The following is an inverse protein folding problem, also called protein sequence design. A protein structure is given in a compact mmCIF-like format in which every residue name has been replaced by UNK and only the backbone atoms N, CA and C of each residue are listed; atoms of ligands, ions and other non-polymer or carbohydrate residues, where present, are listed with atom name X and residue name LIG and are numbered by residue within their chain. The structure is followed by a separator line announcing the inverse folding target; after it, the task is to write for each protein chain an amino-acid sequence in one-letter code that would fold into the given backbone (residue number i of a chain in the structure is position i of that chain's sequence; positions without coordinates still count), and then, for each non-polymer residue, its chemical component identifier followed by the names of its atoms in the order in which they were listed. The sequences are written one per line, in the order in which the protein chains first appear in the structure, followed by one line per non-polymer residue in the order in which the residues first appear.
data_IF_990266226773
#
_entry.id   IF_990266226773
#
_cell.length_a   1.000
_cell.length_b   1.000
_cell.length_c   1.000
_cell.angle_alpha   90.00
_cell.angle_beta   90.00
_cell.angle_gamma   90.00
#
_symmetry.space_group_name_H-M   'P 1'
#
loop_
_entity.id
_entity.type
_entity.pdbx_description
1 polymer ?
#
# COMPACT_ATOMS: atom_id res chain seq x y z
N UNK A 1 -11.48 -25.66 -53.20
CA UNK A 1 -12.21 -24.61 -52.13
C UNK A 1 -10.69 -23.88 -51.61
N UNK A 2 -9.85 -23.11 -52.22
CA UNK A 2 -8.54 -22.66 -51.54
C UNK A 2 -9.25 -21.25 -50.36
N UNK A 3 -9.41 -21.36 -49.30
CA UNK A 3 -9.55 -20.80 -48.27
C UNK A 3 -7.77 -19.82 -48.13
N UNK A 4 -7.67 -18.10 -47.98
CA UNK A 4 -6.47 -17.72 -48.37
C UNK A 4 -5.59 -17.66 -47.46
N UNK A 5 -4.20 -18.11 -47.48
CA UNK A 5 -3.11 -17.35 -46.53
C UNK A 5 -3.07 -16.19 -46.10
N UNK A 6 -3.96 -15.26 -46.78
CA UNK A 6 -4.21 -13.51 -46.34
C UNK A 6 -4.56 -13.48 -45.23
N UNK A 7 -5.42 -14.57 -44.74
CA UNK A 7 -6.36 -14.07 -43.42
C UNK A 7 -5.78 -14.30 -42.49
N UNK A 8 -4.68 -15.49 -42.33
CA UNK A 8 -3.66 -15.68 -41.28
C UNK A 8 -2.66 -15.23 -41.68
N UNK A 9 -2.42 -14.52 -42.32
CA UNK A 9 -1.37 -13.02 -42.47
C UNK A 9 -1.59 -12.13 -41.48
N UNK A 10 -3.05 -11.47 -41.90
CA UNK A 10 -3.51 -10.19 -41.56
C UNK A 10 -3.73 -10.71 -40.02
N UNK A 11 -3.99 -11.77 -39.59
CA UNK A 11 -4.31 -12.16 -37.86
C UNK A 11 -2.96 -12.21 -37.38
N UNK A 12 -1.50 -12.62 -38.39
CA UNK A 12 -0.41 -12.74 -37.09
C UNK A 12 -0.04 -11.11 -37.24
N UNK A 13 -0.37 -10.28 -38.11
CA UNK A 13 0.19 -8.92 -38.07
C UNK A 13 -0.81 -7.61 -37.07
N UNK A 14 -2.17 -7.93 -36.88
CA UNK A 14 -2.77 -7.36 -36.07
C UNK A 14 -2.31 -7.87 -34.52
N UNK A 15 -1.91 -9.21 -34.22
CA UNK A 15 -1.65 -9.42 -32.88
C UNK A 15 -0.39 -9.19 -32.07
N UNK A 16 0.67 -9.20 -33.14
CA UNK A 16 1.41 -8.30 -33.02
C UNK A 16 1.64 -7.07 -32.57
N UNK A 17 0.83 -5.69 -33.59
CA UNK A 17 0.44 -4.75 -33.19
C UNK A 17 -0.34 -4.72 -31.75
N UNK A 18 -1.32 -5.34 -31.98
CA UNK A 18 -2.25 -5.64 -30.46
C UNK A 18 -1.63 -5.65 -29.31
N UNK A 19 -0.42 -6.81 -29.08
CA UNK A 19 0.77 -7.01 -28.09
C UNK A 19 1.09 -5.54 -27.84
N UNK A 20 2.11 -5.27 -28.63
CA UNK A 20 2.95 -3.62 -28.93
C UNK A 20 1.76 -2.67 -27.45
N UNK A 21 1.00 -2.42 -28.35
CA UNK A 21 -0.04 -1.47 -27.87
C UNK A 21 -0.61 -2.12 -26.43
N UNK A 22 -1.11 -3.41 -25.88
CA UNK A 22 -1.82 -4.06 -25.17
C UNK A 22 -0.28 -3.66 -23.68
N UNK A 23 0.93 -4.30 -24.12
CA UNK A 23 2.36 -3.97 -23.18
C UNK A 23 2.30 -2.42 -23.04
N UNK A 24 2.07 -1.29 -23.85
CA UNK A 24 1.99 0.06 -23.68
C UNK A 24 1.06 0.45 -22.60
N UNK A 25 -0.10 0.00 -22.80
CA UNK A 25 -1.43 -0.17 -22.13
C UNK A 25 -1.33 -0.57 -20.08
N UNK A 26 -0.17 -1.49 -20.54
CA UNK A 26 -0.08 -1.83 -18.88
C UNK A 26 0.90 -1.28 -18.14
N UNK A 27 1.79 -0.28 -19.08
CA UNK A 27 3.05 0.33 -18.33
C UNK A 27 1.87 1.07 -17.90
N UNK A 28 1.29 1.85 -18.59
CA UNK A 28 0.46 3.03 -18.04
C UNK A 28 -0.64 3.32 -17.03
N UNK A 29 -1.25 1.75 -16.89
CA UNK A 29 -2.23 1.01 -15.79
C UNK A 29 -1.25 0.97 -14.52
N UNK A 30 -0.31 0.28 -14.67
CA UNK A 30 0.64 0.20 -13.54
C UNK A 30 0.86 1.49 -12.98
N UNK A 31 1.53 2.23 -13.35
CA UNK A 31 2.05 3.83 -13.31
C UNK A 31 1.11 4.63 -13.07
N UNK A 32 -0.12 4.36 -12.97
CA UNK A 32 -1.38 4.88 -12.84
C UNK A 32 -2.14 4.63 -11.43
N UNK A 33 -1.86 3.18 -11.16
CA UNK A 33 -2.30 2.62 -10.10
C UNK A 33 -0.97 3.02 -8.74
N UNK A 34 0.57 2.92 -9.03
CA UNK A 34 0.84 3.16 -7.99
C UNK A 34 0.95 5.17 -7.76
N UNK A 35 1.01 5.85 -8.69
CA UNK A 35 0.65 7.11 -8.80
C UNK A 35 -0.62 7.18 -7.77
N UNK A 36 -1.76 6.29 -7.49
CA UNK A 36 -2.89 6.67 -6.80
C UNK A 36 -2.47 6.42 -5.79
N UNK A 37 -2.01 4.99 -5.47
CA UNK A 37 -1.71 4.86 -4.00
C UNK A 37 -0.47 5.41 -3.53
N UNK A 38 0.66 5.69 -3.96
CA UNK A 38 0.99 6.89 -3.67
C UNK A 38 0.25 8.15 -3.03
N UNK A 39 0.02 8.52 -3.95
CA UNK A 39 -1.03 10.17 -3.34
C UNK A 39 -2.17 9.83 -2.08
N UNK A 40 -2.98 8.58 -2.20
CA UNK A 40 -3.88 8.06 -0.83
C UNK A 40 -2.86 8.10 0.20
N UNK A 41 -1.92 7.55 0.20
CA UNK A 41 -1.08 6.70 1.33
C UNK A 41 -0.31 7.94 2.11
N UNK A 42 0.00 9.52 1.05
CA UNK A 42 0.62 10.46 1.41
C UNK A 42 -0.47 11.27 2.62
N UNK A 43 -1.81 11.34 2.03
CA UNK A 43 -3.11 11.99 2.29
C UNK A 43 -3.03 11.63 4.05
N UNK A 44 -3.00 9.92 4.13
CA UNK A 44 -3.22 9.69 5.40
C UNK A 44 -1.99 9.73 6.01
N UNK A 45 -1.50 9.71 5.69
CA UNK A 45 0.14 10.34 6.43
C UNK A 45 0.19 10.87 7.47
N UNK A 46 -0.69 12.35 6.75
CA UNK A 46 -0.48 13.93 7.25
C UNK A 46 -1.01 13.63 8.14
N UNK A 47 -2.32 13.05 8.15
CA UNK A 47 -3.98 13.26 9.30
C UNK A 47 -3.09 12.49 10.62
N UNK A 48 -2.35 11.73 10.28
CA UNK A 48 -1.82 10.72 11.71
C UNK A 48 -0.74 11.84 12.43
N UNK A 49 0.32 12.39 11.86
CA UNK A 49 1.08 13.29 12.02
C UNK A 49 0.63 14.30 12.99
N UNK A 50 -0.58 15.31 12.30
CA UNK A 50 -1.26 15.98 12.85
C UNK A 50 -1.77 15.71 14.38
N UNK A 51 -2.40 14.61 14.21
CA UNK A 51 -3.04 14.04 15.58
C UNK A 51 -1.61 13.37 16.74
N UNK A 52 -0.80 12.70 16.14
CA UNK A 52 0.32 12.85 16.90
C UNK A 52 1.05 14.14 17.45
N UNK A 53 0.81 15.34 16.64
CA UNK A 53 1.20 16.44 17.54
C UNK A 53 0.11 17.25 19.10
N UNK A 54 -0.72 17.13 18.21
CA UNK A 54 -1.48 17.73 19.36
C UNK A 54 -2.06 16.69 20.44
N UNK A 55 -1.40 15.54 20.27
CA UNK A 55 -1.48 14.63 21.14
C UNK A 55 -0.40 13.91 22.46
N UNK A 56 0.85 14.66 21.65
CA UNK A 56 2.38 14.76 22.27
C UNK A 56 2.09 14.65 23.71
N UNK A 57 1.86 15.60 24.47
CA UNK A 57 1.92 16.04 25.94
C UNK A 57 0.88 15.02 26.79
N UNK A 58 0.13 14.23 26.44
CA UNK A 58 -1.18 13.75 27.17
C UNK A 58 -0.83 12.19 27.58
N UNK A 59 0.64 12.21 27.42
CA UNK A 59 0.28 10.24 27.30
C UNK A 59 2.04 10.07 27.76
N UNK A 60 2.58 9.16 28.96
CA UNK A 60 3.63 9.51 29.65
C UNK A 60 4.53 7.87 28.77
N UNK A 61 3.56 7.40 28.24
CA UNK A 61 4.41 5.74 27.45
C UNK A 61 4.92 6.23 26.32
N UNK A 62 3.96 6.89 25.27
CA UNK A 62 4.23 6.58 23.61
C UNK A 62 4.43 7.87 22.90
N UNK A 63 5.77 8.91 23.66
CA UNK A 63 6.28 9.17 22.78
C UNK A 63 7.32 8.86 21.35
N UNK A 64 7.11 7.57 21.33
CA UNK A 64 7.57 6.94 19.95
C UNK A 64 6.55 6.79 18.93
N UNK A 65 5.57 6.57 19.56
CA UNK A 65 4.61 6.24 17.80
C UNK A 65 4.85 7.49 17.11
N UNK A 66 4.67 8.92 17.45
CA UNK A 66 4.61 9.86 16.32
C UNK A 66 6.19 9.50 15.73
N UNK A 67 7.30 9.56 16.49
CA UNK A 67 8.76 9.75 16.31
C UNK A 67 8.63 8.00 14.90
N UNK A 68 8.05 7.29 14.77
CA UNK A 68 7.72 6.41 14.06
C UNK A 68 7.15 6.70 12.46
N UNK A 69 5.76 7.17 13.03
CA UNK A 69 5.13 7.75 11.90
C UNK A 69 6.05 8.76 10.86
N UNK A 70 6.74 9.42 11.50
CA UNK A 70 7.30 10.91 10.60
C UNK A 70 8.37 10.09 9.63
N UNK A 71 9.13 8.72 10.29
CA UNK A 71 10.38 7.69 9.91
C UNK A 71 9.91 7.33 8.86
N UNK A 72 8.41 6.84 8.71
CA UNK A 72 7.80 6.28 7.76
C UNK A 72 7.54 6.49 6.39
N UNK A 73 7.43 8.09 6.36
CA UNK A 73 7.18 9.01 5.40
C UNK A 73 8.26 9.30 4.82
N UNK A 74 9.50 9.40 5.23
CA UNK A 74 10.63 9.64 4.76
C UNK A 74 12.06 9.24 3.54
N UNK A 75 11.95 7.89 4.69
CA UNK A 75 13.03 6.36 4.33
C UNK A 75 12.16 6.05 2.88
N UNK A 76 12.76 6.32 1.88
CA UNK A 76 11.89 5.80 0.78
C UNK A 76 12.13 3.82 0.55
N UNK A 77 11.65 3.32 -0.56
CA UNK A 77 11.13 2.06 -1.07
C UNK A 77 12.14 0.77 -0.58
N UNK A 78 13.26 1.22 -0.45
CA UNK A 78 14.57 0.50 -0.26
C UNK A 78 14.44 0.03 1.30
N UNK A 79 14.18 0.59 2.29
CA UNK A 79 13.79 0.15 3.86
C UNK A 79 12.09 -0.30 4.33
N UNK A 80 11.54 -0.36 3.39
CA UNK A 80 9.92 -0.18 3.71
C UNK A 80 9.82 -1.59 4.13
N UNK A 81 9.98 -2.65 3.63
CA UNK A 81 9.55 -4.44 3.92
C UNK A 81 10.03 -4.33 5.48
N UNK A 82 11.15 -4.00 5.76
CA UNK A 82 11.95 -4.06 7.06
C UNK A 82 10.80 -3.31 8.20
N UNK A 83 10.86 -2.19 7.90
CA UNK A 83 10.20 -0.87 8.85
C UNK A 83 8.46 -1.28 8.81
N UNK A 84 8.22 -1.63 7.80
CA UNK A 84 6.33 -2.50 7.64
C UNK A 84 6.23 -3.61 8.94
N UNK A 85 7.33 -4.27 8.68
CA UNK A 85 7.30 -5.24 9.57
C UNK A 85 7.64 -4.91 11.02
N UNK A 86 8.88 -4.47 11.03
CA UNK A 86 9.31 -4.21 12.56
C UNK A 86 8.18 -3.25 13.75
N UNK A 87 7.44 -2.29 12.67
CA UNK A 87 6.74 -1.45 13.23
C UNK A 87 5.31 -1.89 13.71
N UNK A 88 4.64 -3.24 12.62
CA UNK A 88 3.53 -3.86 12.82
C UNK A 88 3.88 -4.80 13.96
N UNK A 89 5.11 -5.09 14.27
CA UNK A 89 5.07 -6.06 15.41
C UNK A 89 5.14 -5.35 16.78
N UNK A 90 5.67 -3.99 16.83
CA UNK A 90 5.49 -3.25 17.81
C UNK A 90 4.37 -2.70 17.87
N UNK A 91 3.31 -2.23 17.11
CA UNK A 91 2.27 -2.00 17.69
C UNK A 91 1.47 -2.96 18.14
N UNK A 92 1.98 -4.41 17.89
CA UNK A 92 0.77 -5.87 18.13
C UNK A 92 1.63 -5.65 19.80
N UNK A 93 2.81 -5.65 19.72
CA UNK A 93 3.63 -5.89 20.89
C UNK A 93 3.33 -4.92 21.81
N UNK A 94 2.58 -3.49 22.09
CA UNK A 94 2.33 -2.08 22.72
C UNK A 94 1.06 -3.05 22.98
N UNK A 95 -0.16 -3.63 22.12
CA UNK A 95 -1.31 -3.74 22.48
C UNK A 95 -1.65 -4.84 24.14
N UNK A 96 -0.65 -5.41 24.33
CA UNK A 96 -0.26 -6.17 25.54
C UNK A 96 0.09 -5.37 26.90
N UNK A 97 0.28 -4.27 26.42
CA UNK A 97 1.59 -3.57 27.19
C UNK A 97 0.41 -1.98 27.99
N UNK A 98 -1.03 -1.70 26.87
CA UNK A 98 -1.47 -0.45 27.50
C UNK A 98 -2.44 -1.16 27.93
N UNK A 99 -2.95 0.45 28.93
CA UNK A 99 -4.01 0.78 29.65
C UNK A 99 -4.64 1.66 29.49
N UNK A 100 -6.40 1.36 28.90
CA UNK A 100 -7.02 2.57 28.87
C UNK A 100 -8.55 2.93 29.47
N UNK A 101 -8.44 2.60 30.67
CA UNK A 101 -8.90 2.46 31.95
C UNK A 101 -8.31 3.80 32.67
N UNK A 102 -7.29 4.09 33.21
CA UNK A 102 -6.80 4.75 34.33
C UNK A 102 -5.92 6.00 33.46
N UNK A 103 -6.27 7.43 33.75
CA UNK A 103 -5.23 8.41 33.44
C UNK A 103 -4.17 8.38 33.94
N UNK A 104 -3.87 8.07 35.41
CA UNK A 104 -2.67 8.41 36.38
C UNK A 104 -1.91 6.95 36.23
N UNK A 105 -2.24 5.85 35.26
CA UNK A 105 -1.25 4.89 35.08
C UNK A 105 0.34 5.46 34.56
N UNK A 106 1.34 4.66 34.86
CA UNK A 106 2.32 5.05 33.54
C UNK A 106 2.20 4.60 32.34
N UNK A 107 1.34 3.10 32.26
CA UNK A 107 0.51 2.76 30.87
C UNK A 107 -0.65 3.36 30.14
N UNK A 108 -0.80 4.38 30.95
CA UNK A 108 -2.50 4.89 30.01
C UNK A 108 -2.19 5.17 28.76
N UNK A 109 -2.78 5.16 27.46
CA UNK A 109 -2.88 5.25 26.08
C UNK A 109 -4.10 5.63 26.12
N UNK A 110 -4.24 6.88 25.22
CA UNK A 110 -5.71 7.35 24.59
C UNK A 110 -6.48 6.14 23.28
N UNK A 111 -7.57 5.49 23.85
CA UNK A 111 -7.75 4.55 22.58
C UNK A 111 -8.19 5.19 21.57
N UNK A 112 -8.38 7.09 21.06
CA UNK A 112 -8.53 7.09 19.75
C UNK A 112 -7.28 7.24 19.25
N UNK A 113 -6.21 7.40 19.67
CA UNK A 113 -4.80 8.07 19.01
C UNK A 113 -4.19 6.21 18.49
N UNK A 114 -4.39 5.12 19.86
CA UNK A 114 -4.37 3.72 19.10
C UNK A 114 -5.11 2.63 18.28
N UNK A 115 -6.07 3.68 18.18
CA UNK A 115 -7.35 2.66 16.59
C UNK A 115 -6.89 3.75 15.81
N UNK A 116 -6.75 5.21 15.66
CA UNK A 116 -5.81 5.36 14.46
C UNK A 116 -4.43 5.07 13.97
N UNK A 117 -3.33 4.58 14.88
CA UNK A 117 -2.43 3.74 14.81
C UNK A 117 -2.66 2.50 14.13
N UNK A 118 -3.32 1.68 14.36
CA UNK A 118 -3.79 0.50 14.10
C UNK A 118 -4.30 0.44 12.73
N UNK A 119 -5.58 1.56 12.62
CA UNK A 119 -5.98 1.96 11.49
C UNK A 119 -5.47 2.25 10.08
N UNK A 120 -4.08 2.98 10.23
CA UNK A 120 -3.22 3.46 9.36
C UNK A 120 -2.71 1.59 8.49
N UNK A 121 -1.99 1.14 10.07
CA UNK A 121 -1.27 0.01 9.67
C UNK A 121 -2.47 -1.02 8.92
N UNK A 122 -2.87 -1.45 9.30
CA UNK A 122 -4.51 -2.46 8.60
C UNK A 122 -4.90 -1.80 7.17
N UNK A 123 -5.16 -0.43 7.06
CA UNK A 123 -5.24 0.16 5.70
C UNK A 123 -3.88 0.27 4.52
N UNK A 124 -3.11 0.44 4.94
CA UNK A 124 -1.85 0.37 4.37
C UNK A 124 -1.52 -0.78 3.89
N UNK A 125 -1.56 -2.12 4.31
CA UNK A 125 -1.62 -3.66 4.23
C UNK A 125 -2.37 -3.82 3.08
N UNK A 126 -4.26 -3.43 3.53
CA UNK A 126 -5.01 -3.43 2.60
C UNK A 126 -5.11 -3.43 1.56
N UNK A 127 -4.52 -2.00 1.10
CA UNK A 127 -4.34 -0.93 0.03
C UNK A 127 -3.01 -1.71 -0.75
N UNK A 128 -2.11 -2.33 -0.27
CA UNK A 128 -0.97 -2.72 -0.76
C UNK A 128 -1.66 -4.43 -1.55
N UNK A 129 -2.13 -5.15 -0.62
CA UNK A 129 -3.02 -6.38 -1.10
C UNK A 129 -3.75 -6.31 -2.23
N UNK A 130 -4.24 -5.32 -2.06
CA UNK A 130 -5.12 -4.92 -3.42
C UNK A 130 -4.64 -4.53 -4.72
N UNK A 131 -3.79 -3.79 -4.56
CA UNK A 131 -2.77 -3.28 -5.43
C UNK A 131 -2.21 -4.09 -6.21
N UNK A 132 -1.34 -5.19 -5.27
CA UNK A 132 -0.81 -6.76 -5.84
C UNK A 132 -2.05 -7.39 -6.83
N UNK A 133 -3.32 -7.77 -5.70
CA UNK A 133 -4.28 -8.58 -6.69
C UNK A 133 -4.11 -7.91 -7.82
N UNK A 134 -4.95 -6.75 -8.16
CA UNK A 134 -4.93 -6.11 -9.31
C UNK A 134 -3.95 -6.30 -10.52
N UNK A 135 -2.79 -6.20 -9.99
CA UNK A 135 -1.36 -6.16 -11.12
C UNK A 135 -1.53 -7.41 -11.08
N UNK A 136 -1.34 -8.46 -10.46
CA UNK A 136 -1.25 -10.10 -10.53
C UNK A 136 -2.58 -10.22 -11.71
N UNK A 137 -4.04 -9.97 -11.07
CA UNK A 137 -4.83 -10.37 -12.71
C UNK A 137 -5.07 -9.70 -14.21
N UNK A 138 -3.84 -8.23 -14.22
CA UNK A 138 -3.83 -7.93 -15.08
C UNK A 138 -2.50 -8.45 -16.23
N UNK A 139 -1.39 -8.89 -15.31
CA UNK A 139 -0.79 -9.78 -15.83
C UNK A 139 -1.12 -11.36 -16.37
N UNK A 140 -1.62 -11.37 -15.60
CA UNK A 140 -2.30 -12.98 -16.10
C UNK A 140 -2.80 -12.56 -17.38
N UNK A 141 -3.81 -12.05 -17.23
CA UNK A 141 -4.80 -11.36 -18.20
C UNK A 141 -4.16 -11.41 -19.76
N UNK A 142 -2.64 -10.38 -19.99
CA UNK A 142 -1.74 -10.29 -20.93
C UNK A 142 -1.01 -11.41 -21.16
N UNK A 143 -0.74 -12.13 -19.95
CA UNK A 143 -0.21 -13.49 -20.58
C UNK A 143 -0.85 -14.55 -21.31
N UNK A 144 -2.21 -14.16 -21.20
CA UNK A 144 -3.71 -15.50 -21.57
C UNK A 144 -3.32 -14.97 -23.66
N UNK A 145 -3.34 -13.59 -23.41
CA UNK A 145 -3.31 -13.08 -24.75
C UNK A 145 -2.58 -13.13 -25.34
N UNK A 146 -1.16 -13.14 -24.83
CA UNK A 146 -0.17 -13.61 -25.77
C UNK A 146 -0.15 -14.80 -26.42
N UNK A 147 -0.65 -16.06 -25.62
CA UNK A 147 -0.35 -17.20 -26.01
C UNK A 147 -2.03 -18.00 -26.86
N UNK A 148 -2.79 -17.04 -27.37
CA UNK A 148 -3.87 -17.59 -28.66
C UNK A 148 -3.32 -16.40 -29.65
#
# INVERSE_FOLDING_TARGET
MHLPNILKSKGRRTTKAAALIATQLNILYHGCIVIIVMSVLSSLSIAALVIGFIKQGECPIQAWIPRWLIIFGSVGLGWCALFILMGSVWVFTVRTRVQFEYPSDANYCQKLVYNMAFGCILTQYGIIGLALCLTACCFALVKICDRD
#
